data_IF_686833066441
#
_entry.id   IF_686833066441
#
_cell.length_a   1.000
_cell.length_b   1.000
_cell.length_c   1.000
_cell.angle_alpha   90.00
_cell.angle_beta   90.00
_cell.angle_gamma   90.00
#
_symmetry.space_group_name_H-M   'P 1'
#
loop_
_entity.id
_entity.type
_entity.pdbx_description
1 polymer ?
#
# COMPACT_ATOMS: atom_id res chain seq x y z
N UNK A 1 7.54 20.39 11.50
CA UNK A 1 8.26 19.72 10.22
C UNK A 1 8.90 18.46 10.53
N UNK A 2 7.61 17.16 10.27
CA UNK A 2 7.90 15.89 10.14
C UNK A 2 7.55 15.50 8.78
N UNK A 3 8.54 14.57 8.64
CA UNK A 3 8.31 13.86 6.86
C UNK A 3 7.51 13.23 7.19
N UNK A 4 6.79 13.38 5.58
CA UNK A 4 5.82 12.03 5.05
C UNK A 4 6.31 10.93 4.78
N UNK A 5 6.36 10.10 5.10
CA UNK A 5 7.13 8.66 4.75
C UNK A 5 5.56 8.38 3.58
N UNK A 6 5.48 8.42 2.81
CA UNK A 6 5.13 8.09 1.33
C UNK A 6 5.70 6.08 1.32
N UNK A 7 5.20 5.18 1.97
CA UNK A 7 5.39 3.69 1.60
C UNK A 7 4.61 3.42 0.59
N UNK A 8 5.63 3.31 -0.84
CA UNK A 8 4.88 2.94 -2.45
C UNK A 8 5.03 1.31 -2.37
N UNK A 9 3.68 0.56 -1.80
CA UNK A 9 3.40 -0.98 -2.37
C UNK A 9 3.01 -0.87 -3.83
N UNK A 10 4.27 -1.24 -4.12
CA UNK A 10 4.07 -1.72 -5.91
C UNK A 10 3.72 -3.19 -6.34
N UNK A 11 2.21 -3.62 -6.28
CA UNK A 11 1.53 -4.73 -6.57
C UNK A 11 2.02 -4.93 -7.97
N UNK A 12 2.59 -6.00 -8.06
CA UNK A 12 2.48 -6.21 -9.82
C UNK A 12 1.48 -7.01 -10.07
N UNK A 13 0.71 -6.89 -10.51
CA UNK A 13 -0.54 -8.00 -10.86
C UNK A 13 -0.06 -8.64 -12.49
N UNK A 14 0.10 -9.37 -12.30
CA UNK A 14 0.54 -10.44 -13.91
C UNK A 14 -1.01 -11.61 -13.63
N UNK A 15 -1.91 -11.15 -14.18
CA UNK A 15 -3.01 -12.41 -14.51
C UNK A 15 -3.03 -13.43 -15.65
N UNK A 16 -3.43 -14.45 -15.06
CA UNK A 16 -2.87 -16.03 -16.23
C UNK A 16 -4.28 -15.74 -17.14
N UNK A 17 -3.74 -16.39 -18.48
CA UNK A 17 -5.34 -16.70 -19.15
C UNK A 17 -5.83 -17.58 -19.18
N UNK A 18 -7.28 -17.56 -19.33
CA UNK A 18 -8.19 -18.62 -19.51
C UNK A 18 -9.37 -18.66 -19.37
N UNK A 19 -10.04 -17.86 -20.19
CA UNK A 19 -11.35 -17.72 -21.20
C UNK A 19 -12.70 -17.49 -20.04
N UNK A 20 -13.90 -17.46 -20.65
CA UNK A 20 -14.51 -16.41 -21.12
C UNK A 20 -15.11 -15.20 -21.10
N UNK A 21 -15.70 -14.14 -21.76
CA UNK A 21 -16.05 -12.85 -22.23
C UNK A 21 -17.78 -13.00 -21.61
N UNK A 22 -18.20 -12.44 -20.50
CA UNK A 22 -19.68 -11.54 -20.75
C UNK A 22 -19.34 -10.07 -20.09
N UNK A 23 -19.04 -9.12 -20.69
CA UNK A 23 -19.27 -7.79 -20.57
C UNK A 23 -20.82 -7.33 -20.01
N UNK A 24 -20.33 -6.45 -18.70
CA UNK A 24 -21.79 -5.57 -19.01
C UNK A 24 -21.41 -4.39 -17.70
N UNK A 25 -21.64 -3.38 -18.73
CA UNK A 25 -21.09 -1.76 -18.31
C UNK A 25 -21.72 -1.36 -16.92
N UNK A 26 -21.17 -0.74 -16.19
CA UNK A 26 -21.84 0.07 -14.75
C UNK A 26 -22.73 1.35 -15.23
N UNK A 27 -23.84 0.70 -15.60
CA UNK A 27 -24.74 1.53 -15.71
C UNK A 27 -25.17 2.19 -14.32
N UNK A 28 -24.54 3.85 -13.89
CA UNK A 28 -25.03 4.46 -12.59
C UNK A 28 -26.92 4.74 -13.00
N UNK A 29 -27.44 4.47 -11.61
CA UNK A 29 -29.32 4.77 -11.82
C UNK A 29 -28.87 4.94 -10.33
N UNK A 30 -29.38 6.63 -10.01
CA UNK A 30 -30.47 6.68 -9.46
C UNK A 30 -31.73 6.53 -9.32
N UNK A 31 -32.09 6.16 -8.78
CA UNK A 31 -33.72 6.36 -8.30
C UNK A 31 -34.41 6.02 -6.73
N UNK A 32 -35.06 7.14 -7.29
CA UNK A 32 -35.75 8.19 -5.79
C UNK A 32 -37.17 6.83 -5.91
N UNK A 33 -37.71 6.52 -4.74
CA UNK A 33 -39.20 6.83 -4.56
C UNK A 33 -40.20 5.75 -5.25
N UNK A 34 -41.20 5.15 -4.40
CA UNK A 34 -42.31 4.94 -3.77
C UNK A 34 -43.00 3.97 -4.11
N UNK A 35 -44.01 2.93 -3.92
CA UNK A 35 -45.41 2.26 -3.77
C UNK A 35 -45.56 0.86 -3.83
N UNK A 36 -45.76 0.73 -2.93
CA UNK A 36 -47.69 -0.54 -2.39
C UNK A 36 -48.31 -1.31 -3.77
N UNK A 37 -48.80 -2.29 -2.75
CA UNK A 37 -49.76 -3.49 -2.57
C UNK A 37 -50.09 -4.65 -3.28
N UNK A 38 -50.46 -5.53 -2.52
CA UNK A 38 -51.07 -6.46 -2.81
C UNK A 38 -51.07 -7.90 -3.53
N UNK A 39 -51.12 -8.83 -2.40
CA UNK A 39 -51.86 -10.29 -2.08
C UNK A 39 -52.11 -10.43 -3.80
N UNK A 40 -52.09 -11.74 -4.44
CA UNK A 40 -52.98 -13.08 -4.34
C UNK A 40 -52.45 -14.79 -4.70
N UNK A 41 -52.87 -15.26 -3.70
CA UNK A 41 -52.11 -15.90 -3.42
C UNK A 41 -52.87 -17.85 -4.55
N UNK A 42 -51.85 -18.72 -4.74
CA UNK A 42 -52.66 -20.33 -4.24
C UNK A 42 -51.68 -21.09 -4.58
N UNK A 43 -51.20 -21.93 -3.53
CA UNK A 43 -51.17 -23.47 -3.30
C UNK A 43 -50.03 -24.07 -4.01
N UNK A 44 -49.42 -25.07 -3.65
CA UNK A 44 -49.20 -27.17 -3.66
C UNK A 44 -48.31 -27.69 -3.25
N UNK A 45 -48.55 -28.29 -2.48
CA UNK A 45 -47.87 -30.18 -2.78
C UNK A 45 -46.97 -29.44 -1.78
N UNK A 46 -46.47 -30.42 -0.39
CA UNK A 46 -45.52 -30.98 0.46
C UNK A 46 -44.62 -31.87 -0.41
N UNK A 47 -43.32 -31.36 -0.69
CA UNK A 47 -41.95 -33.02 -0.62
C UNK A 47 -40.97 -32.52 0.18
N UNK A 48 -40.97 -33.24 1.38
CA UNK A 48 -40.19 -33.00 2.40
C UNK A 48 -38.65 -33.65 1.73
N UNK A 49 -37.60 -32.70 2.01
CA UNK A 49 -36.59 -33.06 1.14
C UNK A 49 -35.76 -31.99 0.31
N UNK A 50 -36.08 -31.23 0.13
CA UNK A 50 -35.92 -29.84 -0.15
C UNK A 50 -35.96 -28.80 -0.10
N UNK A 51 -36.57 -28.55 1.34
CA UNK A 51 -36.89 -27.32 2.07
C UNK A 51 -35.58 -27.32 3.31
N UNK A 52 -34.99 -28.52 3.16
CA UNK A 52 -33.82 -28.13 4.64
C UNK A 52 -32.33 -27.76 3.84
N UNK A 53 -32.11 -28.22 2.41
CA UNK A 53 -31.17 -27.78 1.59
C UNK A 53 -31.33 -26.28 1.29
N UNK A 54 -32.33 -25.79 1.07
CA UNK A 54 -32.94 -24.53 0.76
C UNK A 54 -32.56 -23.80 2.08
N UNK A 55 -33.14 -24.10 2.82
CA UNK A 55 -32.90 -23.08 4.64
C UNK A 55 -31.51 -23.25 5.01
N UNK A 56 -30.78 -24.46 4.61
CA UNK A 56 -29.32 -24.01 5.32
C UNK A 56 -28.30 -22.95 4.18
N UNK A 57 -28.77 -23.46 2.81
CA UNK A 57 -28.10 -22.44 1.62
C UNK A 57 -28.64 -20.79 1.74
N UNK A 58 -29.85 -20.56 2.51
CA UNK A 58 -30.53 -19.19 2.96
C UNK A 58 -29.87 -18.92 4.23
N UNK A 59 -29.47 -19.54 5.56
CA UNK A 59 -29.13 -19.20 6.49
C UNK A 59 -27.45 -19.08 6.59
N UNK A 60 -26.90 -19.96 5.23
CA UNK A 60 -25.13 -18.99 5.32
C UNK A 60 -25.30 -18.08 4.25
N UNK A 61 -26.47 -17.65 3.39
CA UNK A 61 -25.94 -16.11 2.58
C UNK A 61 -26.75 -15.42 3.65
N UNK A 62 -27.81 -15.49 4.25
CA UNK A 62 -28.07 -14.76 5.16
C UNK A 62 -26.92 -14.36 6.62
N UNK A 63 -26.24 -15.18 7.20
CA UNK A 63 -25.34 -14.95 7.63
C UNK A 63 -24.20 -14.51 7.50
N UNK A 64 -23.36 -14.50 5.88
CA UNK A 64 -22.23 -13.98 4.86
C UNK A 64 -22.87 -12.72 4.46
N UNK A 65 -24.21 -12.49 4.61
CA UNK A 65 -24.82 -11.18 3.98
C UNK A 65 -25.02 -10.47 5.19
N UNK A 66 -25.15 -10.85 6.28
CA UNK A 66 -25.02 -10.05 7.78
C UNK A 66 -23.71 -9.79 7.92
N UNK A 67 -22.75 -10.51 7.92
CA UNK A 67 -20.76 -9.98 7.78
C UNK A 67 -20.78 -8.93 6.75
N UNK A 68 -21.72 -8.88 5.89
CA UNK A 68 -21.41 -7.82 4.85
C UNK A 68 -21.73 -6.54 5.33
N UNK A 69 -23.36 -6.73 5.83
CA UNK A 69 -23.58 -5.07 6.19
C UNK A 69 -23.07 -4.60 7.88
N UNK A 70 -22.11 -5.34 8.39
CA UNK A 70 -20.76 -4.29 8.93
C UNK A 70 -21.06 -2.90 9.10
N UNK A 71 -22.05 -2.15 9.38
CA UNK A 71 -22.35 -0.66 9.41
C UNK A 71 -21.42 0.06 10.39
N UNK A 72 -20.85 -0.52 11.32
CA UNK A 72 -19.99 -0.22 12.03
C UNK A 72 -18.88 0.61 12.40
N UNK A 73 -19.28 2.52 12.07
CA UNK A 73 -19.07 3.32 12.05
C UNK A 73 -17.85 3.49 13.16
N UNK A 74 -16.53 3.26 13.19
CA UNK A 74 -15.20 3.77 14.26
C UNK A 74 -14.65 4.79 13.98
N UNK A 75 -15.25 5.73 14.65
CA UNK A 75 -14.72 6.87 14.65
C UNK A 75 -13.52 6.76 15.47
N UNK A 76 -12.09 7.50 15.06
CA UNK A 76 -10.91 7.27 15.38
C UNK A 76 -10.93 8.37 17.00
N UNK A 77 -10.28 8.06 17.92
CA UNK A 77 -10.45 8.75 19.08
C UNK A 77 -9.89 10.35 18.92
N UNK A 78 -10.46 11.55 19.62
CA UNK A 78 -10.29 12.75 19.38
C UNK A 78 -8.40 12.68 19.23
N UNK A 79 -7.87 12.36 20.56
CA UNK A 79 -6.06 12.68 20.80
C UNK A 79 -5.64 11.71 19.26
N UNK A 80 -6.28 10.85 18.83
CA UNK A 80 -5.33 10.28 17.24
C UNK A 80 -5.65 11.62 16.37
N UNK A 81 -6.70 11.95 16.33
CA UNK A 81 -6.82 13.31 15.32
C UNK A 81 -5.83 14.42 15.23
N UNK A 82 -5.64 14.90 16.76
CA UNK A 82 -4.95 16.16 16.93
C UNK A 82 -3.50 15.65 17.02
N UNK A 83 -2.58 14.56 17.01
CA UNK A 83 -1.69 14.04 16.39
C UNK A 83 -1.22 13.49 15.46
N UNK A 84 -2.77 13.49 14.45
CA UNK A 84 -2.02 13.13 13.40
C UNK A 84 -0.99 13.73 12.35
N UNK A 85 -0.52 13.32 11.31
CA UNK A 85 0.38 14.03 10.55
C UNK A 85 -1.04 14.57 9.34
N UNK A 86 -2.07 14.65 9.30
CA UNK A 86 -3.25 15.16 7.77
C UNK A 86 -4.36 15.09 9.10
N UNK A 87 -5.04 16.55 9.02
CA UNK A 87 -6.53 16.85 9.39
C UNK A 87 -7.29 16.05 7.93
N UNK A 88 -8.91 16.20 8.21
CA UNK A 88 -10.21 15.76 7.12
C UNK A 88 -9.52 16.71 6.05
N UNK A 89 -9.57 18.21 6.23
CA UNK A 89 -9.26 19.11 5.00
C UNK A 89 -8.35 18.93 4.22
N UNK A 90 -7.27 18.79 4.56
CA UNK A 90 -5.64 18.16 4.14
C UNK A 90 -6.05 17.36 3.34
N UNK A 91 -6.44 15.87 3.86
CA UNK A 91 -6.84 15.32 3.26
C UNK A 91 -7.95 14.95 2.06
N UNK A 92 -9.06 15.64 2.13
CA UNK A 92 -9.59 16.05 0.90
C UNK A 92 -9.30 16.76 -0.18
N UNK A 93 -8.04 17.86 0.17
CA UNK A 93 -7.54 18.81 -1.09
C UNK A 93 -6.71 17.52 -1.51
N UNK A 94 -5.71 17.02 -0.24
CA UNK A 94 -4.98 15.50 -1.14
C UNK A 94 -5.33 15.04 -2.16
N UNK A 95 -6.77 14.55 -1.94
CA UNK A 95 -7.30 13.22 -2.91
C UNK A 95 -8.06 14.43 -4.00
N UNK A 96 -8.36 15.53 -4.15
CA UNK A 96 -8.94 16.48 -5.08
C UNK A 96 -7.49 16.40 -5.80
N UNK A 97 -6.16 16.78 -5.34
CA UNK A 97 -5.08 17.30 -6.02
C UNK A 97 -4.91 15.75 -6.81
N UNK A 98 -4.78 14.96 -6.13
CA UNK A 98 -4.38 13.58 -6.80
C UNK A 98 -5.19 13.30 -8.12
N UNK A 99 -6.33 13.70 -8.48
CA UNK A 99 -7.40 13.24 -9.05
C UNK A 99 -7.47 14.15 -9.97
N UNK A 100 -7.09 15.65 -9.56
CA UNK A 100 -7.13 16.63 -10.87
C UNK A 100 -5.53 16.61 -11.71
N UNK A 101 -4.96 16.47 -10.87
CA UNK A 101 -2.95 16.60 -11.23
C UNK A 101 -2.77 15.59 -10.36
N UNK A 102 -2.35 14.17 -11.31
CA UNK A 102 -1.72 13.19 -10.58
C UNK A 102 -0.12 13.61 -10.79
N UNK A 103 0.16 14.61 -11.95
CA UNK A 103 1.95 14.85 -12.03
C UNK A 103 2.27 15.61 -11.19
N UNK A 104 1.39 16.50 -10.65
CA UNK A 104 1.78 17.74 -9.71
C UNK A 104 1.89 16.93 -8.53
N UNK A 105 0.92 16.31 -7.77
CA UNK A 105 0.80 15.65 -6.51
C UNK A 105 1.82 14.92 -6.50
N UNK A 106 2.54 13.61 -7.18
CA UNK A 106 3.53 12.83 -7.04
C UNK A 106 4.63 13.71 -7.53
N UNK A 107 4.91 15.16 -7.93
CA UNK A 107 6.35 15.89 -8.07
C UNK A 107 6.62 16.21 -6.68
N UNK A 108 5.57 16.88 -6.06
CA UNK A 108 5.74 17.26 -4.69
C UNK A 108 6.23 16.25 -3.85
N UNK A 109 5.49 15.01 -3.90
CA UNK A 109 6.03 14.30 -2.79
C UNK A 109 7.50 13.54 -3.47
N UNK A 110 7.75 14.04 -4.45
CA UNK A 110 9.06 13.36 -4.95
C UNK A 110 10.28 14.31 -4.37
N UNK A 111 10.19 15.78 -4.12
CA UNK A 111 10.80 16.62 -3.98
C UNK A 111 10.98 16.60 -2.15
N UNK A 112 10.68 15.69 -1.94
CA UNK A 112 10.59 15.72 -0.01
C UNK A 112 12.29 14.48 -0.34
N UNK A 113 12.31 14.16 -1.42
CA UNK A 113 13.74 13.12 -1.37
C UNK A 113 14.46 13.75 -2.32
N UNK A 114 16.14 13.04 -1.58
CA UNK A 114 17.54 13.73 -2.16
C UNK A 114 17.46 12.67 -3.41
N UNK A 115 18.17 13.97 -4.82
CA UNK A 115 18.24 14.06 -6.06
C UNK A 115 19.60 13.89 -6.16
N UNK A 116 20.64 13.33 -7.08
CA UNK A 116 21.59 13.48 -7.37
C UNK A 116 20.98 14.52 -9.23
N UNK A 117 20.18 14.08 -9.66
CA UNK A 117 20.24 14.92 -11.03
C UNK A 117 18.26 14.64 -11.03
N UNK A 118 17.27 15.79 -11.13
CA UNK A 118 15.99 15.72 -11.27
C UNK A 118 15.60 15.19 -12.60
N UNK A 119 14.74 14.47 -11.89
CA UNK A 119 13.55 13.83 -13.37
C UNK A 119 13.43 15.40 -14.60
N UNK A 120 13.65 14.59 -15.48
CA UNK A 120 13.23 15.37 -17.07
C UNK A 120 11.46 15.31 -17.42
N UNK A 121 10.93 14.36 -16.65
CA UNK A 121 9.25 14.40 -16.90
C UNK A 121 8.67 13.42 -15.81
N UNK A 122 7.44 13.74 -15.40
CA UNK A 122 7.30 13.06 -14.01
C UNK A 122 6.49 11.85 -14.22
N UNK A 123 6.08 11.47 -15.53
CA UNK A 123 5.31 10.63 -15.99
C UNK A 123 5.28 9.60 -17.15
N UNK A 124 5.64 9.27 -17.80
CA UNK A 124 5.44 8.84 -19.19
C UNK A 124 4.85 7.59 -19.54
N UNK A 125 3.65 7.90 -20.56
CA UNK A 125 2.87 6.90 -20.48
C UNK A 125 2.77 6.61 -21.92
N UNK A 126 3.93 6.98 -22.19
CA UNK A 126 4.09 6.93 -24.24
C UNK A 126 4.27 5.42 -24.60
N UNK A 127 4.83 4.79 -23.76
CA UNK A 127 4.42 3.07 -23.78
C UNK A 127 3.52 2.16 -23.09
N UNK A 128 2.84 2.74 -22.61
CA UNK A 128 1.53 2.02 -22.08
C UNK A 128 1.84 0.49 -22.60
N UNK A 129 1.56 -0.45 -21.27
CA UNK A 129 1.24 -0.66 -19.99
C UNK A 129 2.74 -0.24 -19.34
N UNK A 130 3.75 0.21 -19.84
CA UNK A 130 4.96 -0.15 -19.43
C UNK A 130 4.87 1.73 -19.11
N UNK A 131 4.32 1.83 -17.72
CA UNK A 131 4.68 3.25 -17.36
C UNK A 131 5.92 4.00 -17.26
N UNK A 132 6.59 4.59 -17.25
CA UNK A 132 7.91 5.31 -16.23
C UNK A 132 8.01 6.68 -15.77
N UNK A 133 8.24 6.40 -14.48
CA UNK A 133 8.14 7.00 -13.62
C UNK A 133 9.38 8.59 -13.60
N UNK A 134 9.60 9.38 -13.41
CA UNK A 134 10.46 10.28 -12.89
C UNK A 134 11.53 10.24 -13.72
N UNK A 135 11.19 10.25 -15.03
CA UNK A 135 12.31 9.87 -16.28
C UNK A 135 13.41 10.67 -16.21
N UNK A 136 14.55 9.66 -16.35
CA UNK A 136 15.89 10.85 -16.05
C UNK A 136 16.43 10.73 -14.89
N UNK A 137 16.04 10.62 -14.00
CA UNK A 137 15.83 11.15 -12.44
C UNK A 137 16.54 9.75 -11.69
N UNK A 138 17.83 10.77 -11.53
CA UNK A 138 18.82 10.42 -10.44
C UNK A 138 18.93 10.10 -8.59
N UNK A 139 18.36 9.29 -8.64
CA UNK A 139 18.82 8.86 -6.69
C UNK A 139 19.16 7.49 -6.32
N UNK A 140 19.36 7.51 -5.08
CA UNK A 140 20.05 6.23 -4.33
C UNK A 140 19.31 6.07 -3.40
N UNK A 141 18.81 4.94 -2.90
CA UNK A 141 17.76 4.41 -1.70
C UNK A 141 18.46 4.13 -0.25
N UNK A 142 19.54 3.88 -0.63
CA UNK A 142 20.58 3.81 0.47
C UNK A 142 20.82 5.33 1.17
N UNK A 143 20.85 6.32 0.29
CA UNK A 143 21.54 7.88 0.47
C UNK A 143 20.01 8.43 1.05
N UNK A 144 19.22 8.10 0.63
CA UNK A 144 17.71 8.48 1.11
C UNK A 144 17.11 7.62 2.60
N UNK A 145 17.50 6.94 2.66
CA UNK A 145 17.41 5.55 3.98
C UNK A 145 18.44 5.80 5.11
N UNK A 146 19.54 6.11 4.47
CA UNK A 146 20.71 6.51 5.45
C UNK A 146 21.18 7.15 5.64
N UNK A 147 21.99 7.47 4.76
CA UNK A 147 23.51 8.65 5.09
C UNK A 147 22.75 10.38 5.12
N UNK A 148 21.59 10.47 4.18
CA UNK A 148 20.79 11.92 4.38
C UNK A 148 20.47 11.76 6.49
N UNK A 149 20.09 10.75 6.72
CA UNK A 149 19.84 11.03 8.44
C UNK A 149 21.15 11.24 9.31
N UNK A 150 22.44 10.38 8.95
CA UNK A 150 24.08 10.44 9.40
C UNK A 150 24.56 11.49 9.40
N UNK A 151 23.89 12.80 8.57
CA UNK A 151 24.58 14.09 8.40
C UNK A 151 23.79 14.88 9.53
N UNK A 152 22.74 14.37 10.23
CA UNK A 152 22.05 15.38 10.93
C UNK A 152 22.18 14.76 12.25
N UNK A 153 21.10 15.77 13.09
CA UNK A 153 21.07 15.21 14.83
C UNK A 153 20.91 13.74 14.73
N UNK A 154 19.97 13.15 13.87
CA UNK A 154 19.47 11.75 13.58
C UNK A 154 20.84 10.48 13.59
N UNK A 155 21.74 11.20 13.74
CA UNK A 155 22.96 10.07 13.43
C UNK A 155 23.13 9.19 14.89
N UNK A 156 22.72 9.39 15.73
CA UNK A 156 23.01 8.68 16.98
C UNK A 156 21.60 8.37 17.15
N UNK A 157 20.55 8.33 16.82
CA UNK A 157 19.19 7.88 16.76
C UNK A 157 19.03 6.44 16.36
N UNK A 158 18.43 5.48 17.18
CA UNK A 158 17.93 4.12 16.95
C UNK A 158 17.00 4.24 15.83
N UNK A 159 17.32 3.46 14.51
CA UNK A 159 16.69 3.34 14.12
C UNK A 159 16.22 1.96 13.50
N UNK A 160 17.11 1.08 14.00
CA UNK A 160 16.26 -0.51 14.04
C UNK A 160 16.63 -1.09 15.79
N UNK A 161 14.94 -1.38 15.94
CA UNK A 161 14.86 -2.30 17.43
C UNK A 161 14.53 -3.52 16.69
N UNK A 162 15.18 -4.40 17.27
CA UNK A 162 14.99 -6.00 16.78
C UNK A 162 14.69 -6.66 18.45
N UNK A 163 13.89 -7.75 18.46
CA UNK A 163 13.82 -8.56 19.30
C UNK A 163 13.64 -9.65 18.36
N UNK A 164 14.06 -10.79 18.89
CA UNK A 164 14.27 -12.03 18.81
C UNK A 164 12.98 -12.71 19.36
N UNK A 165 12.41 -14.09 19.15
CA UNK A 165 11.71 -15.21 19.44
C UNK A 165 12.30 -15.47 20.96
N UNK A 166 13.81 -15.64 20.93
CA UNK A 166 13.81 -16.02 22.29
C UNK A 166 14.21 -14.47 23.22
N UNK A 167 13.87 -13.32 22.89
CA UNK A 167 14.28 -12.37 23.79
C UNK A 167 15.30 -11.81 23.85
N UNK A 168 16.20 -11.95 22.84
CA UNK A 168 17.00 -10.83 22.25
C UNK A 168 17.09 -10.01 21.50
N UNK A 169 17.27 -8.69 22.41
CA UNK A 169 17.20 -7.03 21.91
C UNK A 169 18.72 -7.12 21.38
N UNK A 170 18.43 -6.05 20.09
CA UNK A 170 19.12 -5.44 20.11
C UNK A 170 18.69 -3.62 19.45
N UNK A 171 19.55 -2.94 19.50
CA UNK A 171 19.58 -1.75 19.10
C UNK A 171 20.45 -1.08 17.89
N UNK A 172 19.79 -0.43 16.76
CA UNK A 172 21.18 -0.20 15.73
C UNK A 172 20.52 1.57 15.61
N UNK A 173 21.49 2.47 16.00
CA UNK A 173 21.74 3.40 15.29
C UNK A 173 21.90 4.02 13.86
N UNK A 174 21.78 4.71 13.18
CA UNK A 174 21.66 5.38 12.04
C UNK A 174 22.89 5.14 11.82
N UNK A 175 23.61 5.67 12.35
CA UNK A 175 26.07 5.35 12.59
C UNK A 175 25.87 4.19 12.30
N UNK A 176 25.36 2.96 13.15
CA UNK A 176 25.46 1.45 12.58
C UNK A 176 25.44 0.69 11.87
N UNK A 177 24.33 1.04 11.38
CA UNK A 177 23.15 1.04 9.75
C UNK A 177 24.44 1.61 8.61
N UNK A 178 24.71 2.43 8.71
CA UNK A 178 25.93 3.36 7.73
C UNK A 178 27.31 2.70 7.51
N UNK A 179 27.58 2.11 8.58
CA UNK A 179 28.81 1.48 9.16
C UNK A 179 28.83 0.02 8.45
N UNK A 180 27.59 -0.40 8.98
CA UNK A 180 27.48 -2.09 8.49
C UNK A 180 27.44 -2.30 6.54
N UNK A 181 26.38 -0.96 6.32
CA UNK A 181 25.93 -0.83 4.87
C UNK A 181 27.16 -0.68 3.77
N UNK A 182 28.19 0.18 4.91
CA UNK A 182 29.53 0.43 3.52
C UNK A 182 30.34 -0.62 3.72
N UNK A 183 30.49 -1.70 4.70
CA UNK A 183 31.27 -2.50 4.92
C UNK A 183 31.05 -3.71 3.85
N UNK A 184 29.04 -3.96 3.96
CA UNK A 184 28.70 -4.94 2.83
C UNK A 184 28.83 -4.66 1.50
N UNK A 185 28.92 -2.70 1.38
CA UNK A 185 28.70 -2.83 -0.05
C UNK A 185 30.55 -2.85 -0.69
N UNK A 186 31.55 -2.14 0.36
CA UNK A 186 32.94 -2.71 -0.08
C UNK A 186 33.13 -4.25 -0.46
N UNK A 187 32.82 -4.98 0.34
CA UNK A 187 32.76 -6.29 0.40
C UNK A 187 32.42 -6.94 -1.14
N UNK A 188 30.71 -6.63 -1.29
CA UNK A 188 30.34 -7.29 -2.59
C UNK A 188 31.13 -6.49 -3.91
N UNK A 189 31.71 -5.43 -3.43
CA UNK A 189 32.12 -4.95 -5.07
C UNK A 189 34.20 -5.17 -4.91
N UNK A 190 34.35 -5.61 -3.81
CA UNK A 190 35.91 -6.71 -3.79
C UNK A 190 35.52 -8.16 -4.13
N UNK A 191 34.30 -8.73 -4.28
CA UNK A 191 33.67 -9.44 -5.33
C UNK A 191 33.49 -9.65 -6.56
N UNK A 192 33.72 -8.51 -7.10
CA UNK A 192 33.77 -8.07 -8.20
C UNK A 192 31.74 -7.36 -9.05
N UNK A 193 31.21 -7.13 -8.05
CA UNK A 193 29.43 -7.07 -8.45
C UNK A 193 29.74 -5.60 -8.81
N UNK A 194 29.04 -5.45 -9.76
CA UNK A 194 28.72 -4.35 -10.50
C UNK A 194 27.45 -3.83 -10.79
N UNK A 195 27.18 -2.37 -11.07
CA UNK A 195 25.84 -2.19 -11.01
C UNK A 195 24.58 -3.20 -12.08
N UNK A 196 24.00 -3.28 -11.82
CA UNK A 196 23.29 -4.04 -12.69
C UNK A 196 23.42 -5.48 -12.51
N UNK A 197 24.24 -6.32 -11.47
CA UNK A 197 23.96 -7.21 -11.24
C UNK A 197 22.61 -7.60 -10.35
N UNK A 198 22.49 -9.03 -10.22
CA UNK A 198 21.83 -9.64 -9.32
C UNK A 198 22.36 -10.58 -7.96
N UNK A 199 22.16 -9.73 -6.82
CA UNK A 199 22.36 -10.46 -5.70
C UNK A 199 21.36 -11.38 -5.11
N UNK A 200 21.41 -12.25 -4.71
CA UNK A 200 20.14 -13.19 -4.00
C UNK A 200 20.64 -12.87 -2.35
N UNK A 201 19.95 -12.54 -1.41
CA UNK A 201 20.00 -12.76 -0.10
C UNK A 201 18.83 -13.52 0.14
N UNK A 202 19.60 -14.48 0.97
CA UNK A 202 18.79 -16.01 1.87
C UNK A 202 19.20 -15.82 3.60
N UNK A 203 18.73 -15.05 4.09
CA UNK A 203 18.80 -14.69 5.56
C UNK A 203 17.63 -14.76 6.22
N UNK A 204 18.18 -14.93 7.61
CA UNK A 204 16.71 -14.90 8.26
C UNK A 204 16.13 -13.71 9.06
N UNK A 205 14.77 -13.40 9.63
CA UNK A 205 14.95 -12.03 9.99
C UNK A 205 16.12 -12.30 11.55
N UNK A 206 16.96 -11.26 10.91
CA UNK A 206 17.97 -10.22 11.98
C UNK A 206 18.26 -8.93 12.06
N UNK A 207 19.10 -8.28 13.14
CA UNK A 207 19.55 -6.67 13.09
C UNK A 207 19.73 -6.43 12.08
N UNK A 208 20.41 -7.63 10.83
CA UNK A 208 21.18 -6.85 9.80
C UNK A 208 20.50 -6.64 8.57
N UNK A 209 19.55 -7.42 8.68
CA UNK A 209 18.07 -7.59 7.38
C UNK A 209 16.91 -6.98 7.74
N UNK A 210 16.89 -6.36 9.16
CA UNK A 210 15.44 -5.39 9.59
C UNK A 210 15.22 -4.45 8.91
#
# INVERSE_FOLDING_TARGET
MRSILALGVQAIMRPPRGSPLHGTLIRLHMSREWDLESSTGKKVITRGGRDMVENESKSERETTEALMQEERLFRPLPELVVNANINPLQYEEAVKKGTEDLEGFWEEAANELDWFRKWDKVLDRSEAPFYKWFVNGKTNIALNALDRHVKTHRKNKVAVIFESEEGVRARMTYYDLYRYTNMLANALTALGVTKGDRVTLYLPNIPHTA
#
